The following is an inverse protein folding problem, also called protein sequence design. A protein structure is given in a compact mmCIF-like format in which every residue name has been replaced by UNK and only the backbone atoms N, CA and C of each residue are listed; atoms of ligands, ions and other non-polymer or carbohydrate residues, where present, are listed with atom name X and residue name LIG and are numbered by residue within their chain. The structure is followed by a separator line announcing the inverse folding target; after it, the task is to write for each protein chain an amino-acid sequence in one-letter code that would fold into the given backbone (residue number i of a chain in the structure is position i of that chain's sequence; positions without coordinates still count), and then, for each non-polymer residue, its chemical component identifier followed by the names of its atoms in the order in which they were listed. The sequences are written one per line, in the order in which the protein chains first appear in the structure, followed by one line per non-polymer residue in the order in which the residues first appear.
data_IF_818922940544
#
_entry.id   IF_818922940544
#
_cell.length_a   1.000
_cell.length_b   1.000
_cell.length_c   1.000
_cell.angle_alpha   90.00
_cell.angle_beta   90.00
_cell.angle_gamma   90.00
#
_symmetry.space_group_name_H-M   'P 1'
#
loop_
_entity.id
_entity.type
_entity.pdbx_description
1 polymer ?
#
# COMPACT_ATOMS: atom_id res chain seq x y z
N UNK A 1 -6.53 -0.65 4.79
CA UNK A 1 -6.06 -0.80 3.51
C UNK A 1 -6.15 0.36 2.52
N UNK A 2 -5.04 0.39 1.72
CA UNK A 2 -4.92 1.18 0.62
C UNK A 2 -5.38 0.57 -0.62
N UNK A 3 -6.66 0.61 -1.46
CA UNK A 3 -7.51 0.40 -2.39
C UNK A 3 -7.15 1.99 -3.60
N UNK A 4 -6.51 1.68 -4.57
CA UNK A 4 -7.01 2.26 -5.52
C UNK A 4 -7.94 2.26 -6.50
N UNK A 5 -8.68 3.44 -7.14
CA UNK A 5 -9.98 3.24 -8.17
C UNK A 5 -9.68 2.62 -9.10
N UNK A 6 -11.08 2.13 -10.27
CA UNK A 6 -11.08 2.00 -11.38
C UNK A 6 -9.92 2.88 -12.30
N UNK A 7 -9.00 3.02 -12.59
CA UNK A 7 -8.94 4.29 -13.23
C UNK A 7 -9.28 3.64 -15.28
N UNK A 8 -10.30 4.37 -15.71
CA UNK A 8 -10.19 4.10 -17.30
C UNK A 8 -9.61 4.73 -17.96
N UNK A 9 -9.03 4.19 -19.53
CA UNK A 9 -8.30 4.87 -20.35
C UNK A 9 -9.39 5.95 -21.09
N UNK A 10 -8.37 6.23 -21.68
CA UNK A 10 -9.35 7.29 -22.95
C UNK A 10 -9.84 6.61 -23.33
N UNK A 11 -9.68 5.60 -23.88
CA UNK A 11 -10.29 4.85 -24.94
C UNK A 11 -11.61 4.05 -24.34
N UNK A 12 -11.57 3.68 -23.31
CA UNK A 12 -12.96 3.76 -22.60
C UNK A 12 -13.70 4.03 -22.26
N UNK A 13 -13.04 5.69 -22.09
CA UNK A 13 -13.80 6.69 -21.77
C UNK A 13 -14.82 7.37 -22.96
N UNK A 14 -14.03 7.10 -24.08
CA UNK A 14 -14.66 7.31 -25.74
C UNK A 14 -15.49 6.73 -26.12
N UNK A 15 -15.24 5.31 -25.83
CA UNK A 15 -16.05 4.23 -25.64
C UNK A 15 -17.76 4.59 -24.97
N UNK A 16 -17.43 4.55 -23.77
CA UNK A 16 -18.75 5.01 -23.04
C UNK A 16 -19.72 6.21 -23.40
N UNK A 17 -18.60 7.30 -23.75
CA UNK A 17 -19.18 8.37 -24.56
C UNK A 17 -20.03 8.27 -25.67
N UNK A 18 -18.81 7.20 -26.67
CA UNK A 18 -19.69 6.92 -27.62
C UNK A 18 -21.37 6.57 -27.68
N UNK A 19 -21.71 5.15 -26.41
CA UNK A 19 -22.65 4.56 -26.40
C UNK A 19 -23.68 4.86 -25.76
N UNK A 20 -23.38 5.88 -24.44
CA UNK A 20 -24.15 7.04 -23.76
C UNK A 20 -24.80 7.71 -24.82
N UNK A 21 -23.98 8.53 -25.72
CA UNK A 21 -24.75 9.28 -26.85
C UNK A 21 -25.98 8.90 -27.55
N UNK A 22 -25.48 7.54 -28.12
CA UNK A 22 -26.33 6.93 -28.96
C UNK A 22 -27.17 6.30 -28.45
N UNK A 23 -27.27 5.49 -27.33
CA UNK A 23 -28.12 4.91 -27.24
C UNK A 23 -29.35 5.62 -26.55
N UNK A 24 -29.29 7.14 -26.37
CA UNK A 24 -30.37 8.08 -25.99
C UNK A 24 -31.10 8.58 -26.98
N UNK A 25 -32.31 7.66 -27.25
CA UNK A 25 -33.66 8.37 -28.13
C UNK A 25 -34.34 9.24 -27.91
N UNK A 26 -35.05 9.92 -28.95
CA UNK A 26 -36.34 11.31 -28.53
C UNK A 26 -37.44 10.32 -27.88
N UNK A 27 -37.94 11.51 -26.55
CA UNK A 27 -39.32 10.91 -25.93
C UNK A 27 -39.96 11.65 -27.12
N UNK A 28 -41.35 11.02 -27.05
CA UNK A 28 -42.60 11.21 -27.80
C UNK A 28 -42.50 11.46 -29.10
N UNK A 29 -41.96 10.59 -30.15
CA UNK A 29 -41.42 10.90 -31.89
C UNK A 29 -42.78 11.69 -32.40
N UNK A 30 -44.21 11.75 -31.91
CA UNK A 30 -45.37 12.31 -32.90
C UNK A 30 -45.71 13.07 -32.72
N UNK A 31 -45.31 14.20 -31.47
CA UNK A 31 -46.14 15.49 -31.60
C UNK A 31 -45.37 16.51 -31.74
N UNK A 32 -43.98 16.84 -31.98
CA UNK A 32 -43.00 17.95 -32.16
C UNK A 32 -42.68 17.89 -33.39
N UNK A 33 -42.17 19.34 -33.56
CA UNK A 33 -41.55 20.11 -35.20
C UNK A 33 -39.94 19.59 -34.93
N UNK A 34 -39.86 18.89 -36.05
CA UNK A 34 -38.38 18.06 -36.41
C UNK A 34 -37.45 18.68 -35.39
N UNK A 35 -37.05 20.28 -35.48
CA UNK A 35 -35.98 21.01 -35.30
C UNK A 35 -35.48 21.04 -33.53
N UNK A 36 -37.32 21.45 -32.68
CA UNK A 36 -37.32 21.17 -31.43
C UNK A 36 -36.95 19.94 -31.15
N UNK A 37 -37.59 18.77 -31.52
CA UNK A 37 -37.00 17.61 -30.87
C UNK A 37 -35.84 17.51 -31.11
N UNK A 38 -35.17 17.64 -32.30
CA UNK A 38 -33.63 17.34 -32.15
C UNK A 38 -33.16 18.66 -30.88
N UNK A 39 -33.33 19.51 -31.08
CA UNK A 39 -32.84 20.42 -30.16
C UNK A 39 -32.58 19.67 -28.54
N UNK A 40 -33.88 19.10 -28.11
CA UNK A 40 -33.82 18.75 -27.07
C UNK A 40 -33.13 17.17 -26.87
N UNK A 41 -33.07 16.43 -28.04
CA UNK A 41 -32.53 15.35 -28.04
C UNK A 41 -31.37 15.50 -27.25
N UNK A 42 -30.71 16.60 -28.56
CA UNK A 42 -28.71 16.87 -28.48
C UNK A 42 -28.55 17.78 -27.40
N UNK A 43 -29.36 18.64 -26.63
CA UNK A 43 -29.42 18.93 -24.93
C UNK A 43 -29.09 18.15 -24.12
N UNK A 44 -30.03 17.21 -24.46
CA UNK A 44 -30.02 15.56 -23.25
C UNK A 44 -28.53 14.96 -23.51
N UNK A 45 -28.29 14.87 -24.59
CA UNK A 45 -27.11 13.99 -24.55
C UNK A 45 -25.55 14.10 -24.41
N UNK A 46 -25.64 15.61 -24.63
CA UNK A 46 -24.22 16.44 -24.10
C UNK A 46 -24.90 16.50 -22.53
N UNK A 47 -25.63 16.97 -21.98
CA UNK A 47 -25.81 16.76 -20.64
C UNK A 47 -25.87 15.71 -19.91
N UNK A 48 -25.52 14.54 -20.55
CA UNK A 48 -25.79 12.74 -19.82
C UNK A 48 -23.99 12.62 -20.21
N UNK A 49 -23.12 13.02 -21.08
CA UNK A 49 -21.94 12.67 -21.45
C UNK A 49 -21.01 13.32 -20.75
N UNK A 50 -21.08 14.69 -20.61
CA UNK A 50 -21.06 15.96 -19.12
C UNK A 50 -20.76 15.10 -18.21
N UNK A 51 -22.38 14.47 -17.60
CA UNK A 51 -22.09 13.65 -16.14
C UNK A 51 -20.87 12.83 -16.27
N UNK A 52 -21.46 11.99 -17.07
CA UNK A 52 -20.81 10.71 -17.26
C UNK A 52 -19.45 10.96 -16.75
N UNK A 53 -18.65 11.94 -17.86
CA UNK A 53 -17.41 12.71 -17.79
C UNK A 53 -17.20 12.75 -16.21
N UNK A 54 -17.57 13.68 -15.89
CA UNK A 54 -17.42 14.63 -14.46
C UNK A 54 -16.90 13.59 -13.46
N UNK A 55 -18.00 13.15 -13.63
CA UNK A 55 -18.18 12.02 -12.33
C UNK A 55 -17.15 11.19 -12.58
N UNK A 56 -16.22 10.66 -13.72
CA UNK A 56 -15.24 9.67 -13.76
C UNK A 56 -13.71 10.35 -13.52
N UNK A 57 -14.33 11.26 -14.00
CA UNK A 57 -12.77 12.08 -13.56
C UNK A 57 -12.68 12.42 -11.95
N UNK A 58 -13.53 12.77 -11.58
CA UNK A 58 -13.89 12.99 -10.33
C UNK A 58 -13.51 11.45 -9.53
N UNK A 59 -13.99 10.47 -9.60
CA UNK A 59 -13.62 9.37 -9.26
C UNK A 59 -12.39 8.87 -9.18
N UNK A 60 -11.33 9.46 -10.14
CA UNK A 60 -9.81 9.08 -10.49
C UNK A 60 -9.39 10.31 -9.45
N UNK A 61 -9.71 11.62 -9.71
CA UNK A 61 -9.09 12.53 -9.27
C UNK A 61 -9.08 12.46 -7.44
N UNK A 62 -10.16 11.90 -7.04
CA UNK A 62 -10.74 12.04 -5.70
C UNK A 62 -10.29 10.55 -5.00
N UNK A 63 -10.52 9.48 -5.86
CA UNK A 63 -10.47 7.89 -4.78
C UNK A 63 -9.27 7.50 -5.21
N UNK A 64 -8.05 8.29 -5.73
CA UNK A 64 -6.64 7.81 -5.48
C UNK A 64 -6.08 8.75 -4.13
N UNK A 65 -5.13 7.91 -3.75
CA UNK A 65 -4.79 7.74 -2.44
C UNK A 65 -3.66 9.36 -2.83
N UNK A 66 -4.19 10.50 -1.57
CA UNK A 66 -3.08 11.36 -1.33
C UNK A 66 -1.99 11.14 -0.61
N UNK A 67 -0.65 10.77 -1.32
CA UNK A 67 0.53 10.59 -1.26
C UNK A 67 1.03 10.70 0.51
N UNK A 68 0.39 12.45 1.22
CA UNK A 68 1.58 13.18 1.60
C UNK A 68 0.46 12.92 3.04
N UNK A 69 -0.68 12.24 3.21
CA UNK A 69 -1.49 11.76 4.00
C UNK A 69 -1.59 10.29 4.46
N UNK A 70 -0.56 9.60 3.59
CA UNK A 70 -0.07 8.11 4.06
C UNK A 70 0.86 8.31 5.42
N UNK A 71 0.73 7.03 5.92
CA UNK A 71 1.57 6.36 7.18
C UNK A 71 3.12 6.70 6.54
N UNK A 72 3.93 7.18 7.14
CA UNK A 72 5.44 6.99 6.48
C UNK A 72 5.75 5.54 5.67
N UNK A 73 5.58 4.76 6.02
CA UNK A 73 5.74 3.17 5.72
C UNK A 73 5.41 2.90 4.31
N UNK A 74 3.85 3.64 4.06
CA UNK A 74 3.77 3.52 2.60
C UNK A 74 4.10 4.24 1.94
N UNK A 75 4.01 5.43 2.45
CA UNK A 75 4.71 6.69 1.41
C UNK A 75 5.93 6.37 0.77
N UNK A 76 6.77 5.90 1.67
CA UNK A 76 8.34 5.14 1.53
C UNK A 76 8.43 4.21 0.11
N UNK A 77 7.46 3.32 0.45
CA UNK A 77 7.43 2.10 -0.63
C UNK A 77 6.57 2.48 -1.88
N UNK A 78 5.50 3.89 -1.65
CA UNK A 78 5.42 4.17 -3.74
C UNK A 78 6.27 4.94 -3.83
N UNK A 79 6.66 5.79 -3.35
CA UNK A 79 8.04 6.68 -3.70
C UNK A 79 8.89 5.91 -4.55
N UNK A 80 9.16 4.59 -4.29
CA UNK A 80 9.87 3.60 -5.23
C UNK A 80 9.44 3.18 -5.70
N UNK A 81 8.16 2.83 -6.05
CA UNK A 81 7.59 2.55 -7.11
C UNK A 81 7.06 3.67 -8.44
N UNK A 82 6.70 4.72 -8.06
CA UNK A 82 5.75 6.17 -8.41
C UNK A 82 6.40 7.13 -8.42
N UNK A 83 6.93 8.10 -9.72
CA UNK A 83 7.43 9.05 -9.02
C UNK A 83 6.36 10.11 -8.58
N UNK A 84 6.34 10.41 -7.53
CA UNK A 84 5.64 11.54 -6.66
C UNK A 84 5.16 12.61 -7.39
N UNK A 85 6.50 13.65 -8.08
CA UNK A 85 5.78 14.76 -9.29
C UNK A 85 4.50 14.42 -10.18
N UNK A 86 4.93 13.40 -11.02
CA UNK A 86 4.32 12.87 -12.07
C UNK A 86 3.03 12.62 -11.80
N UNK A 87 3.22 11.77 -9.96
CA UNK A 87 1.71 11.47 -9.92
C UNK A 87 0.30 12.58 -9.69
N UNK A 88 1.54 13.50 -8.85
CA UNK A 88 0.44 14.94 -8.16
C UNK A 88 0.46 15.94 -9.81
N UNK A 89 0.99 16.10 -10.49
CA UNK A 89 0.63 16.51 -11.81
C UNK A 89 -0.33 15.77 -12.47
N UNK A 90 -0.66 14.40 -12.56
CA UNK A 90 -1.70 13.78 -13.35
C UNK A 90 -3.04 13.85 -12.94
N UNK A 91 -3.25 13.62 -11.17
CA UNK A 91 -4.20 13.73 -10.53
C UNK A 91 -4.88 15.58 -10.81
N UNK A 92 -3.96 15.87 -10.58
CA UNK A 92 -4.19 17.69 -10.64
C UNK A 92 -4.80 17.97 -12.67
N UNK A 93 -4.48 17.51 -13.46
CA UNK A 93 -4.22 17.47 -14.61
C UNK A 93 -5.95 16.78 -14.96
N UNK A 94 -6.26 15.44 -14.70
CA UNK A 94 -7.52 14.72 -14.49
C UNK A 94 -8.31 15.96 -13.75
N UNK A 95 -8.29 15.98 -12.51
CA UNK A 95 -8.95 17.15 -11.88
C UNK A 95 -9.34 18.45 -12.51
N UNK A 96 -8.85 19.25 -13.10
CA UNK A 96 -8.72 20.39 -13.96
C UNK A 96 -9.37 20.40 -15.42
N UNK A 97 -9.72 18.91 -15.95
CA UNK A 97 -10.26 18.90 -16.83
C UNK A 97 -11.96 18.61 -16.93
N UNK A 98 -12.55 18.83 -15.85
CA UNK A 98 -13.49 19.08 -15.63
C UNK A 98 -13.87 20.54 -15.95
N UNK A 99 -13.16 21.38 -15.48
CA UNK A 99 -13.35 22.95 -15.73
C UNK A 99 -13.22 23.05 -17.55
N UNK A 100 -12.50 21.81 -18.58
CA UNK A 100 -12.14 22.39 -19.66
C UNK A 100 -13.49 21.63 -20.61
N UNK A 101 -14.05 20.12 -19.91
CA UNK A 101 -15.07 19.72 -20.03
C UNK A 101 -16.22 20.75 -20.09
N UNK A 102 -16.65 21.24 -19.03
CA UNK A 102 -17.67 22.25 -18.53
C UNK A 102 -17.96 23.69 -19.56
N UNK A 103 -16.41 24.00 -20.41
CA UNK A 103 -16.19 25.25 -20.99
C UNK A 103 -16.84 24.33 -22.42
N UNK A 104 -16.58 23.36 -22.78
CA UNK A 104 -17.15 22.65 -24.29
C UNK A 104 -18.70 22.02 -24.20
N UNK A 105 -19.13 21.78 -22.89
CA UNK A 105 -20.49 21.70 -23.08
C UNK A 105 -21.24 22.81 -22.57
N UNK A 106 -20.70 24.17 -22.14
CA UNK A 106 -21.66 25.87 -22.46
C UNK A 106 -21.48 26.00 -23.74
N UNK A 107 -20.49 25.86 -24.21
CA UNK A 107 -20.72 26.20 -26.02
C UNK A 107 -21.18 25.50 -26.75
N UNK A 108 -21.07 24.07 -26.25
CA UNK A 108 -22.34 22.91 -27.00
C UNK A 108 -23.31 23.56 -26.77
N UNK A 109 -23.97 23.73 -25.65
CA UNK A 109 -25.15 23.93 -25.11
C UNK A 109 -25.91 25.57 -26.06
N UNK A 110 -25.08 26.43 -26.24
CA UNK A 110 -25.20 27.37 -26.76
C UNK A 110 -25.83 27.79 -28.05
N UNK A 111 -24.92 26.88 -28.84
CA UNK A 111 -24.70 26.61 -30.36
C UNK A 111 -26.47 25.65 -30.97
N UNK A 112 -26.34 24.93 -29.94
CA UNK A 112 -27.51 23.47 -29.94
C UNK A 112 -28.81 24.90 -29.85
N UNK A 113 -28.90 25.89 -28.74
CA UNK A 113 -29.75 26.41 -28.50
C UNK A 113 -30.35 27.62 -29.91
N UNK A 114 -29.33 28.17 -29.73
CA UNK A 114 -29.15 29.07 -31.07
C UNK A 114 -29.67 28.92 -32.66
N UNK A 115 -29.38 27.17 -32.34
CA UNK A 115 -29.63 27.02 -33.96
C UNK A 115 -31.27 27.10 -34.44
N UNK A 116 -31.32 27.46 -35.55
CA UNK A 116 -32.63 27.64 -36.32
C UNK A 116 -32.89 26.35 -37.38
N UNK A 117 -31.64 25.85 -37.68
CA UNK A 117 -32.08 24.43 -38.46
C UNK A 117 -31.15 23.47 -37.76
N UNK A 118 -31.73 22.12 -38.61
CA UNK A 118 -31.38 21.03 -37.53
C UNK A 118 -30.09 20.79 -38.14
N UNK A 119 -29.47 21.28 -39.67
CA UNK A 119 -28.01 21.27 -40.10
C UNK A 119 -26.70 21.71 -38.76
N UNK A 120 -27.79 23.43 -38.18
CA UNK A 120 -26.49 23.46 -37.22
C UNK A 120 -26.42 22.77 -35.98
N UNK A 121 -27.61 22.02 -35.40
CA UNK A 121 -27.84 21.78 -34.37
C UNK A 121 -26.52 19.92 -34.59
N UNK A 122 -26.21 19.75 -36.00
CA UNK A 122 -25.38 18.54 -36.13
C UNK A 122 -24.41 19.44 -36.34
N UNK A 123 -23.91 20.48 -36.91
CA UNK A 123 -22.68 21.08 -36.65
C UNK A 123 -22.22 20.89 -35.38
N UNK A 124 -23.34 21.46 -34.79
CA UNK A 124 -22.96 22.14 -33.13
C UNK A 124 -22.47 20.77 -32.09
N UNK A 125 -23.12 19.16 -32.85
CA UNK A 125 -22.78 17.70 -31.72
C UNK A 125 -21.65 17.77 -32.62
N UNK A 126 -21.27 17.82 -33.77
CA UNK A 126 -19.84 16.82 -34.22
C UNK A 126 -19.03 18.39 -33.15
N UNK A 127 -19.17 18.80 -33.41
CA UNK A 127 -17.89 20.47 -32.50
C UNK A 127 -17.93 19.55 -31.31
N UNK A 128 -19.39 18.87 -30.29
CA UNK A 128 -18.94 18.48 -29.56
C UNK A 128 -18.08 17.46 -29.05
N UNK A 129 -18.87 16.73 -29.91
CA UNK A 129 -17.96 15.26 -30.00
C UNK A 129 -16.52 15.15 -30.02
N UNK A 130 -16.01 15.61 -31.34
CA UNK A 130 -14.42 16.49 -31.73
C UNK A 130 -13.75 16.83 -30.36
N UNK A 131 -14.57 17.91 -29.73
CA UNK A 131 -13.58 18.83 -28.68
C UNK A 131 -13.40 17.44 -27.57
N UNK A 132 -14.44 16.95 -26.67
CA UNK A 132 -14.63 15.98 -26.31
C UNK A 132 -13.91 15.32 -26.30
N UNK A 133 -13.71 14.25 -27.69
CA UNK A 133 -12.04 13.45 -28.17
C UNK A 133 -10.83 13.77 -27.82
N UNK A 134 -10.73 14.95 -28.68
CA UNK A 134 -9.31 16.11 -27.99
C UNK A 134 -9.26 16.02 -26.65
N UNK A 135 -10.21 16.25 -25.95
CA UNK A 135 -9.54 16.60 -24.51
C UNK A 135 -9.45 14.83 -23.59
N UNK A 136 -10.19 14.30 -24.09
CA UNK A 136 -9.72 12.57 -23.97
C UNK A 136 -8.35 12.24 -23.94
N UNK A 137 -7.90 12.90 -25.42
CA UNK A 137 -6.44 12.15 -26.25
C UNK A 137 -5.73 12.93 -25.36
N UNK A 138 -6.01 14.31 -25.27
CA UNK A 138 -5.09 15.20 -24.46
C UNK A 138 -4.45 14.17 -22.96
N UNK A 139 -5.71 13.79 -22.44
CA UNK A 139 -5.72 13.19 -21.27
C UNK A 139 -4.70 11.77 -20.82
N UNK A 140 -4.78 10.88 -22.04
CA UNK A 140 -4.20 9.89 -22.37
C UNK A 140 -3.11 9.32 -21.41
N UNK A 141 -1.73 10.41 -21.56
CA UNK A 141 -0.98 9.92 -20.78
C UNK A 141 -0.77 10.19 -19.45
N UNK A 142 -1.68 10.87 -18.75
CA UNK A 142 -2.17 10.85 -17.20
C UNK A 142 -3.24 10.17 -17.13
N UNK A 143 -4.21 9.61 -17.82
CA UNK A 143 -4.74 8.32 -17.59
C UNK A 143 -3.95 7.02 -17.42
N UNK A 144 -3.10 6.59 -18.83
CA UNK A 144 -2.47 6.10 -18.58
C UNK A 144 -1.17 5.43 -17.32
N UNK A 145 -0.69 6.72 -17.00
CA UNK A 145 0.56 6.57 -15.95
C UNK A 145 -0.62 6.56 -14.36
N UNK A 146 -1.53 6.96 -14.46
CA UNK A 146 -2.79 6.57 -13.25
C UNK A 146 -3.35 5.04 -13.14
N UNK A 147 -3.51 4.32 -13.97
CA UNK A 147 -3.88 3.60 -14.36
C UNK A 147 -3.01 2.22 -13.64
N UNK A 148 -1.61 2.55 -14.34
CA UNK A 148 -0.48 1.99 -13.62
C UNK A 148 0.22 2.39 -12.73
N UNK A 149 0.09 3.20 -11.98
CA UNK A 149 -0.24 3.58 -10.66
C UNK A 149 -0.88 3.02 -9.40
N UNK A 150 -2.41 2.92 -9.87
CA UNK A 150 -3.06 1.96 -9.15
C UNK A 150 -2.85 0.57 -9.31
N UNK A 151 -2.73 -0.04 -10.04
CA UNK A 151 -2.12 -1.38 -10.30
C UNK A 151 -0.90 -1.56 -9.40
N UNK A 152 0.36 -0.99 -9.38
CA UNK A 152 1.40 -1.03 -8.07
C UNK A 152 0.59 -0.33 -6.90
N UNK A 153 -0.19 0.49 -6.10
CA UNK A 153 -0.85 0.44 -5.00
C UNK A 153 -1.53 -0.89 -4.59
N UNK A 154 -2.30 -1.84 -5.88
CA UNK A 154 -2.70 -3.09 -5.22
C UNK A 154 -2.31 -3.98 -4.77
N UNK A 155 -0.97 -3.79 -5.08
CA UNK A 155 0.16 -4.65 -4.72
C UNK A 155 1.02 -4.13 -3.07
N UNK A 156 0.58 -3.51 -2.61
CA UNK A 156 0.88 -3.03 -1.69
C UNK A 156 0.74 -3.84 -0.29
N UNK A 157 1.57 -4.45 0.16
CA UNK A 157 1.05 -5.20 1.25
C UNK A 157 -0.14 -4.41 2.41
N UNK A 158 -0.92 -5.62 2.69
CA UNK A 158 -1.92 -5.39 3.75
C UNK A 158 -1.51 -5.35 5.25
N UNK A 159 -1.24 -4.05 5.16
CA UNK A 159 -0.05 -3.67 6.94
C UNK A 159 -1.14 -2.79 7.68
N UNK A 160 -1.68 -2.90 8.33
CA UNK A 160 -1.98 -2.05 9.73
C UNK A 160 -1.31 -1.28 10.32
N UNK A 161 -0.47 0.23 9.70
CA UNK A 161 0.49 0.68 10.48
C UNK A 161 0.09 1.21 11.75
N UNK A 162 -0.95 1.27 11.84
CA UNK A 162 -1.55 1.89 13.20
C UNK A 162 -1.58 0.63 14.71
N UNK A 163 -1.36 -0.49 14.10
CA UNK A 163 -1.04 -2.01 15.20
C UNK A 163 0.23 -1.73 15.69
N UNK A 164 0.31 -2.02 17.21
CA UNK A 164 1.84 -2.39 17.57
C UNK A 164 2.37 -3.71 16.88
N UNK A 165 3.60 -3.19 16.04
CA UNK A 165 4.16 -4.03 15.42
C UNK A 165 5.31 -4.65 15.61
N UNK A 166 5.35 -5.99 15.87
CA UNK A 166 6.76 -6.95 16.18
C UNK A 166 7.10 -7.10 14.52
N UNK A 167 8.40 -6.80 14.29
CA UNK A 167 9.33 -7.31 13.36
C UNK A 167 10.42 -8.46 13.71
N UNK A 168 10.15 -9.55 12.86
CA UNK A 168 10.80 -10.50 13.26
C UNK A 168 12.08 -10.83 12.17
N UNK A 169 13.51 -10.41 12.67
CA UNK A 169 14.81 -10.82 12.41
C UNK A 169 15.65 -12.34 12.17
N UNK A 170 16.15 -12.37 11.50
CA UNK A 170 17.61 -13.56 11.65
C UNK A 170 17.50 -13.94 10.48
N UNK A 171 18.66 -14.81 10.68
CA UNK A 171 18.58 -16.00 8.91
C UNK A 171 17.61 -16.89 8.73
N UNK A 172 17.36 -17.20 7.37
CA UNK A 172 17.18 -18.32 7.14
C UNK A 172 17.10 -19.51 8.18
N UNK A 173 15.90 -20.48 8.36
CA UNK A 173 16.19 -21.70 9.16
C UNK A 173 16.20 -21.59 10.34
N UNK A 174 16.28 -20.51 11.44
CA UNK A 174 16.53 -19.81 12.86
C UNK A 174 15.42 -20.33 13.50
N UNK A 175 14.32 -20.67 12.93
CA UNK A 175 13.14 -20.63 13.16
C UNK A 175 11.97 -19.43 13.59
N UNK A 176 11.88 -18.45 12.67
CA UNK A 176 11.41 -16.85 12.00
C UNK A 176 9.44 -17.28 12.02
N UNK A 177 9.44 -18.15 11.21
CA UNK A 177 7.91 -18.16 11.08
C UNK A 177 7.24 -19.35 12.02
N UNK A 178 8.27 -19.94 12.35
CA UNK A 178 7.35 -20.60 13.81
C UNK A 178 7.27 -20.02 14.58
N UNK A 179 7.98 -19.11 15.56
CA UNK A 179 7.69 -18.15 16.23
C UNK A 179 6.53 -17.28 15.97
N UNK A 180 6.28 -17.03 14.56
CA UNK A 180 5.18 -16.22 14.34
C UNK A 180 3.61 -16.99 14.83
N UNK A 181 3.69 -18.30 14.42
CA UNK A 181 2.68 -19.24 14.22
C UNK A 181 3.13 -19.40 15.90
N UNK A 182 3.45 -19.63 16.59
CA UNK A 182 3.66 -20.00 18.55
C UNK A 182 2.76 -18.62 18.80
N UNK A 183 2.95 -17.55 18.35
CA UNK A 183 2.74 -16.11 19.30
C UNK A 183 1.13 -15.62 18.68
N UNK A 184 0.98 -16.02 17.25
CA UNK A 184 -0.62 -15.22 16.60
C UNK A 184 -1.50 -16.58 16.96
N UNK A 185 -2.93 -15.68 17.14
CA UNK A 185 -4.39 -16.49 17.46
C UNK A 185 -4.84 -17.56 16.04
N UNK A 186 -4.38 -16.96 14.92
CA UNK A 186 -4.78 -17.76 13.70
C UNK A 186 -3.53 -17.80 12.87
N UNK A 187 -4.01 -18.56 11.48
CA UNK A 187 -2.85 -18.58 10.60
C UNK A 187 -2.49 -17.61 9.84
N UNK A 188 -0.93 -17.03 9.95
CA UNK A 188 -0.39 -16.08 9.46
C UNK A 188 -1.18 -16.07 7.96
N UNK A 189 -1.26 -14.32 7.64
CA UNK A 189 -1.39 -13.76 6.43
C UNK A 189 -0.57 -13.66 5.57
N UNK A 190 -0.53 -14.01 4.42
CA UNK A 190 0.48 -13.90 3.54
C UNK A 190 0.20 -12.78 2.28
N UNK A 191 1.83 -11.52 2.89
CA UNK A 191 1.18 -10.39 1.94
C UNK A 191 3.36 -10.42 0.58
N UNK A 192 2.22 -9.88 -0.82
CA UNK A 192 3.62 -9.65 -1.28
C UNK A 192 4.13 -8.71 -0.45
N UNK A 193 5.38 -8.31 -0.36
CA UNK A 193 6.46 -7.06 -0.60
C UNK A 193 6.69 -6.23 -1.89
N UNK A 194 7.00 -5.27 -2.00
CA UNK A 194 7.38 -4.55 -3.09
C UNK A 194 9.31 -5.04 -3.36
N UNK A 195 9.81 -4.90 -4.38
CA UNK A 195 10.70 -5.38 -4.99
C UNK A 195 11.55 -6.28 -4.18
N UNK A 196 10.63 -7.65 -3.71
CA UNK A 196 11.06 -8.37 -3.18
C UNK A 196 10.87 -10.16 -3.73
N UNK A 197 10.90 -11.24 -3.98
CA UNK A 197 10.81 -12.54 -4.42
C UNK A 197 10.11 -12.92 -3.69
N UNK A 198 10.05 -12.38 -1.84
CA UNK A 198 9.38 -12.84 -1.27
C UNK A 198 8.39 -12.36 -0.13
N UNK A 199 7.14 -13.14 0.31
CA UNK A 199 6.05 -12.53 1.24
C UNK A 199 6.07 -12.63 2.49
N UNK A 200 5.67 -11.15 2.90
CA UNK A 200 5.22 -11.60 4.32
C UNK A 200 4.65 -12.35 4.77
N UNK A 201 4.99 -13.00 6.34
CA UNK A 201 3.77 -13.52 6.92
C UNK A 201 3.36 -13.11 7.92
N UNK A 202 2.16 -12.43 7.97
CA UNK A 202 1.65 -11.51 9.01
C UNK A 202 0.70 -11.93 10.24
N UNK A 203 1.46 -12.33 11.57
CA UNK A 203 0.84 -13.10 12.64
C UNK A 203 -0.47 -11.87 13.68
N UNK A 204 -1.33 -11.68 13.74
CA UNK A 204 -1.58 -11.45 14.81
C UNK A 204 -2.26 -12.20 16.20
N UNK A 205 -2.39 -11.37 17.44
CA UNK A 205 -2.66 -12.26 19.03
C UNK A 205 -3.24 -10.32 19.56
N UNK A 206 -4.09 -10.99 20.48
CA UNK A 206 -4.80 -9.69 20.92
C UNK A 206 -4.38 -9.95 22.83
N UNK A 207 -3.74 -8.94 23.28
CA UNK A 207 -3.58 -8.85 24.50
C UNK A 207 -4.48 -7.70 25.68
N UNK A 208 -4.20 -7.52 26.53
CA UNK A 208 -4.94 -6.79 27.36
C UNK A 208 -6.67 -6.36 27.32
N UNK A 209 -7.29 -7.76 26.71
CA UNK A 209 -8.81 -7.97 26.35
C UNK A 209 -8.46 -7.37 24.70
N UNK A 210 -7.93 -6.06 24.54
CA UNK A 210 -8.78 -5.46 23.42
C UNK A 210 -7.54 -4.98 22.37
N UNK A 211 -6.28 -5.43 22.76
CA UNK A 211 -5.48 -4.38 22.10
C UNK A 211 -4.72 -5.39 20.98
N UNK A 212 -4.97 -5.05 19.59
CA UNK A 212 -4.32 -6.30 19.03
C UNK A 212 -2.66 -5.86 18.51
N UNK A 213 -2.12 -6.90 18.11
CA UNK A 213 -0.58 -6.45 18.22
C UNK A 213 -0.75 -7.03 16.46
N UNK A 214 0.53 -7.08 15.99
CA UNK A 214 0.42 -7.56 14.28
C UNK A 214 2.11 -7.93 14.72
N UNK A 215 2.71 -9.43 14.06
CA UNK A 215 3.96 -10.09 13.97
C UNK A 215 4.12 -10.43 12.71
N UNK A 216 5.49 -9.34 12.11
CA UNK A 216 5.48 -9.40 10.34
C UNK A 216 7.00 -10.71 10.61
N UNK A 217 6.54 -11.41 9.64
CA UNK A 217 7.89 -12.56 9.67
C UNK A 217 8.42 -11.86 8.47
N UNK A 218 9.53 -11.68 8.49
CA UNK A 218 10.37 -10.89 6.97
C UNK A 218 11.27 -11.88 6.20
N UNK A 219 10.49 -13.16 5.97
CA UNK A 219 11.68 -13.94 5.16
C UNK A 219 12.29 -13.45 4.05
N UNK A 220 13.38 -13.21 3.10
CA UNK A 220 13.95 -12.92 2.50
C UNK A 220 14.00 -11.31 2.31
N UNK A 221 13.89 -10.42 3.60
CA UNK A 221 13.96 -9.31 4.07
C UNK A 221 15.48 -9.06 5.20
N UNK A 222 14.88 -9.10 6.02
CA UNK A 222 15.91 -9.46 7.24
C UNK A 222 16.85 -10.82 7.87
N UNK A 223 16.73 -11.54 6.71
CA UNK A 223 17.10 -12.90 6.78
C UNK A 223 19.01 -13.37 6.04
N UNK A 224 19.33 -12.19 5.61
CA UNK A 224 21.15 -12.17 4.62
C UNK A 224 21.46 -10.65 5.13
N UNK A 225 22.56 -10.43 4.78
CA UNK A 225 23.18 -9.00 4.78
C UNK A 225 22.18 -8.04 4.24
N UNK A 226 22.55 -6.94 4.57
CA UNK A 226 21.75 -5.62 3.95
C UNK A 226 22.66 -5.16 3.00
N UNK A 227 23.98 -5.25 3.52
CA UNK A 227 25.00 -4.79 3.01
C UNK A 227 24.69 -5.73 0.86
N UNK A 228 25.01 -6.85 1.40
CA UNK A 228 24.52 -7.75 -0.26
C UNK A 228 23.20 -6.96 -0.76
N UNK A 229 22.21 -6.13 -0.62
CA UNK A 229 21.27 -5.80 -0.98
C UNK A 229 21.21 -4.71 -1.85
N UNK A 230 20.33 -4.58 -3.36
CA UNK A 230 20.65 -3.24 -4.54
C UNK A 230 19.92 -2.23 -2.98
N UNK A 231 19.95 -1.34 -4.28
CA UNK A 231 20.13 0.26 -3.50
C UNK A 231 17.97 0.37 -2.73
N UNK A 232 17.51 -0.44 -4.22
CA UNK A 232 15.61 0.06 -4.14
C UNK A 232 15.18 -1.14 -3.33
N UNK A 233 15.95 -2.27 -3.14
CA UNK A 233 15.31 -3.31 -1.98
C UNK A 233 16.01 -2.62 -0.90
N UNK A 234 17.44 -2.05 -0.30
CA UNK A 234 17.23 -1.65 1.16
C UNK A 234 16.15 -0.69 1.45
N UNK A 235 16.60 0.04 0.58
CA UNK A 235 15.24 1.57 1.09
C UNK A 235 13.68 0.47 1.39
N UNK A 236 13.30 -0.61 0.65
CA UNK A 236 12.23 -0.96 0.87
C UNK A 236 12.42 -1.84 2.26
N UNK A 237 13.47 -2.10 2.96
CA UNK A 237 13.38 -3.08 4.01
C UNK A 237 13.69 -1.89 5.00
N UNK A 238 14.11 -0.46 4.84
CA UNK A 238 14.76 0.33 5.70
C UNK A 238 13.14 0.72 6.12
N UNK A 239 12.37 0.83 5.11
CA UNK A 239 10.85 1.24 5.47
C UNK A 239 10.00 0.71 6.32
N UNK A 240 10.47 -0.14 7.23
CA UNK A 240 9.99 -1.11 8.06
C UNK A 240 10.19 -0.68 9.31
N UNK A 241 11.11 0.24 9.74
CA UNK A 241 11.56 1.13 10.69
C UNK A 241 10.70 1.99 10.79
N UNK A 242 9.46 2.37 10.47
CA UNK A 242 7.95 3.08 10.36
C UNK A 242 6.71 2.53 10.83
N UNK A 243 7.30 0.97 11.18
CA UNK A 243 6.36 -0.21 11.26
C UNK A 243 6.72 -0.77 12.79
N UNK A 244 8.11 -0.91 12.82
CA UNK A 244 8.52 -1.76 13.92
C UNK A 244 8.44 -0.99 14.81
N UNK A 245 7.61 -1.17 15.93
CA UNK A 245 7.48 -0.85 17.34
C UNK A 245 9.09 -1.92 17.91
N UNK A 246 8.78 -2.84 18.04
CA UNK A 246 10.24 -4.03 18.60
C UNK A 246 10.55 -4.89 17.56
N UNK A 247 11.72 -4.98 17.38
CA UNK A 247 12.41 -6.00 16.77
C UNK A 247 12.98 -7.30 17.13
N UNK A 248 12.75 -8.50 16.69
CA UNK A 248 12.67 -9.93 17.52
C UNK A 248 13.63 -10.50 16.97
N UNK A 249 15.11 -10.49 17.21
CA UNK A 249 16.18 -11.36 16.69
C UNK A 249 16.10 -12.59 16.96
N UNK A 250 16.04 -13.58 16.10
CA UNK A 250 15.98 -15.10 16.00
C UNK A 250 17.36 -15.51 16.08
N UNK A 251 18.20 -16.35 17.02
CA UNK A 251 19.58 -16.55 16.82
C UNK A 251 19.52 -18.10 16.81
N UNK A 252 19.82 -19.33 16.09
CA UNK A 252 20.41 -20.58 16.13
C UNK A 252 21.50 -20.85 16.80
N UNK A 253 21.83 -21.41 18.22
CA UNK A 253 22.91 -21.64 18.69
C UNK A 253 23.83 -22.98 17.82
N UNK A 254 22.99 -23.61 17.55
CA UNK A 254 23.54 -25.33 16.76
C UNK A 254 23.69 -25.46 15.80
N UNK A 255 24.18 -23.97 14.77
CA UNK A 255 24.31 -24.29 13.10
C UNK A 255 23.24 -24.85 12.33
N UNK A 256 22.59 -25.69 13.19
CA UNK A 256 20.98 -26.43 11.89
C UNK A 256 20.45 -25.35 11.54
N UNK A 257 20.78 -24.43 11.56
CA UNK A 257 20.15 -23.10 10.39
C UNK A 257 21.10 -23.18 8.98
N UNK A 258 22.01 -23.79 8.87
CA UNK A 258 23.19 -23.73 7.88
C UNK A 258 24.18 -22.77 8.34
N UNK A 259 24.03 -21.39 8.62
CA UNK A 259 24.17 -20.24 9.20
C UNK A 259 25.34 -20.85 10.52
N UNK A 260 26.59 -19.90 10.51
CA UNK A 260 28.05 -19.96 11.54
C UNK A 260 27.13 -19.14 12.49
N UNK A 261 27.03 -19.61 13.96
CA UNK A 261 27.21 -17.75 14.90
C UNK A 261 27.81 -16.27 14.25
N UNK A 262 28.87 -16.65 13.69
CA UNK A 262 29.85 -15.16 13.21
C UNK A 262 28.49 -14.94 12.35
N UNK A 263 28.11 -15.51 11.20
CA UNK A 263 27.01 -14.84 10.39
C UNK A 263 26.17 -14.53 10.68
N UNK A 264 25.43 -14.94 11.89
CA UNK A 264 24.27 -14.43 12.65
C UNK A 264 24.74 -13.10 12.99
N UNK A 265 25.89 -13.00 14.01
CA UNK A 265 26.14 -12.21 14.76
C UNK A 265 26.10 -10.48 13.81
N UNK A 266 26.62 -11.27 12.85
CA UNK A 266 26.81 -10.06 11.89
C UNK A 266 25.71 -9.31 11.25
N UNK A 267 24.33 -10.36 11.26
CA UNK A 267 23.81 -9.63 10.42
C UNK A 267 22.82 -9.04 12.15
N UNK A 268 23.29 -9.59 12.98
CA UNK A 268 22.48 -8.89 14.09
C UNK A 268 22.94 -7.06 14.44
N UNK A 269 24.44 -7.23 14.37
CA UNK A 269 24.92 -5.75 14.15
C UNK A 269 24.27 -4.64 13.29
N UNK A 270 24.51 -5.40 11.89
CA UNK A 270 23.94 -4.43 10.58
C UNK A 270 22.38 -4.14 11.06
N UNK A 271 21.43 -5.00 11.36
CA UNK A 271 20.10 -5.17 11.45
C UNK A 271 20.05 -3.74 12.92
N UNK A 272 21.24 -3.88 13.83
CA UNK A 272 20.78 -3.15 14.66
C UNK A 272 21.17 -1.64 14.58
N UNK A 273 22.08 -1.38 13.71
CA UNK A 273 23.20 -0.05 13.20
C UNK A 273 21.51 0.53 12.26
N UNK A 274 20.69 -0.29 11.38
CA UNK A 274 19.79 0.34 10.57
C UNK A 274 18.70 0.69 11.18
N UNK A 275 18.40 0.04 12.20
CA UNK A 275 17.06 0.16 13.06
C UNK A 275 17.44 0.85 14.61
N UNK A 276 18.47 1.25 14.68
CA UNK A 276 19.33 2.14 16.12
C UNK A 276 18.23 2.54 16.90
N UNK A 277 17.02 3.14 16.63
CA UNK A 277 15.83 3.75 17.24
C UNK A 277 14.75 2.67 17.77
N UNK A 278 14.68 1.85 17.03
CA UNK A 278 13.83 0.45 17.53
C UNK A 278 14.58 0.01 18.43
N UNK A 279 13.76 -0.61 19.67
CA UNK A 279 13.91 -1.74 20.38
C UNK A 279 14.06 -2.99 20.00
N UNK A 280 15.10 -3.92 20.56
CA UNK A 280 15.63 -4.96 19.98
C UNK A 280 15.82 -6.09 21.28
N UNK A 281 14.85 -7.24 20.59
CA UNK A 281 15.28 -8.22 21.48
C UNK A 281 15.77 -9.50 20.94
N UNK A 282 16.84 -9.80 22.15
CA UNK A 282 17.62 -11.21 21.54
C UNK A 282 16.44 -12.72 21.40
N UNK A 283 16.25 -13.76 20.70
CA UNK A 283 15.80 -14.95 20.96
C UNK A 283 16.85 -16.01 20.41
N UNK A 284 16.99 -16.61 21.66
CA UNK A 284 18.04 -17.85 21.34
C UNK A 284 16.96 -19.48 21.14
N UNK A 285 16.70 -19.52 20.08
CA UNK A 285 15.71 -20.73 19.87
C UNK A 285 17.01 -21.71 19.78
N UNK A 286 16.15 -23.38 19.62
CA UNK A 286 16.00 -24.76 19.49
C UNK A 286 17.21 -24.75 20.52
N UNK A 287 16.91 -24.80 21.87
CA UNK A 287 16.96 -24.80 23.25
C UNK A 287 16.89 -26.50 23.39
N UNK A 288 15.94 -26.66 22.73
CA UNK A 288 15.54 -28.51 22.98
C UNK A 288 16.49 -29.31 22.21
N UNK A 289 17.51 -28.66 21.22
CA UNK A 289 18.34 -29.49 20.85
C UNK A 289 19.61 -29.06 20.58
N UNK A 290 19.80 -27.53 21.54
CA UNK A 290 21.36 -26.99 21.96
C UNK A 290 21.82 -27.54 23.03
N UNK A 291 22.83 -27.63 23.26
CA UNK A 291 23.72 -28.15 24.19
C UNK A 291 24.20 -26.90 25.16
N UNK A 292 24.41 -26.68 26.40
CA UNK A 292 24.15 -25.17 27.50
C UNK A 292 25.58 -24.45 27.21
N UNK A 293 26.61 -25.08 26.33
CA UNK A 293 27.89 -24.82 25.65
C UNK A 293 27.88 -23.78 25.06
N UNK A 294 26.27 -24.08 23.83
CA UNK A 294 26.56 -23.79 22.45
C UNK A 294 25.53 -22.19 22.69
N UNK A 295 24.68 -22.72 24.07
CA UNK A 295 23.41 -21.20 24.25
C UNK A 295 24.73 -20.56 24.60
N UNK A 296 25.43 -20.35 26.16
CA UNK A 296 26.37 -19.62 26.75
C UNK A 296 27.06 -19.08 25.48
N UNK A 297 27.66 -19.63 24.38
CA UNK A 297 28.68 -19.10 24.08
C UNK A 297 27.88 -17.90 23.10
N UNK A 298 26.69 -18.21 22.13
CA UNK A 298 26.20 -17.78 21.68
C UNK A 298 25.36 -16.55 22.62
N UNK A 299 25.38 -16.50 24.03
CA UNK A 299 24.82 -15.38 24.78
C UNK A 299 26.00 -14.05 25.35
N UNK A 300 27.30 -14.95 25.40
CA UNK A 300 28.71 -14.10 25.89
C UNK A 300 28.73 -13.54 24.67
N UNK A 301 28.84 -14.07 23.20
CA UNK A 301 28.99 -13.20 22.39
C UNK A 301 27.62 -12.01 21.83
N UNK A 302 26.53 -12.08 22.19
CA UNK A 302 25.55 -11.07 22.33
C UNK A 302 26.30 -10.24 23.11
N UNK A 303 26.48 -10.51 24.33
CA UNK A 303 26.61 -9.67 25.43
C UNK A 303 27.98 -8.66 25.03
N UNK A 304 29.03 -9.14 23.88
CA UNK A 304 29.86 -8.40 23.63
C UNK A 304 29.64 -7.54 22.81
N UNK A 305 28.34 -7.48 21.45
CA UNK A 305 28.20 -6.70 21.08
C UNK A 305 27.11 -5.84 21.94
N UNK A 306 26.35 -6.19 22.44
CA UNK A 306 25.42 -4.99 23.19
C UNK A 306 24.61 -5.75 25.01
N UNK A 307 25.08 -5.70 25.57
CA UNK A 307 24.48 -6.04 27.17
C UNK A 307 23.51 -5.53 27.25
N UNK A 308 23.08 -4.61 26.95
CA UNK A 308 21.60 -4.22 27.31
C UNK A 308 20.51 -4.79 26.07
N UNK A 309 20.89 -5.56 25.25
CA UNK A 309 19.47 -6.38 24.40
C UNK A 309 19.05 -7.49 25.02
N UNK A 310 18.17 -7.61 25.87
CA UNK A 310 17.13 -8.54 26.24
C UNK A 310 17.45 -9.33 25.92
N UNK A 311 17.68 -10.85 26.22
CA UNK A 311 18.19 -12.06 25.81
C UNK A 311 16.58 -13.08 26.32
N UNK A 312 16.41 -13.61 25.09
CA UNK A 312 15.19 -15.02 25.96
C UNK A 312 16.06 -16.19 25.39
N UNK A 313 15.76 -17.44 26.20
CA UNK A 313 15.80 -19.15 25.72
C UNK A 313 14.52 -19.20 25.33
N UNK A 314 14.51 -19.77 23.79
CA UNK A 314 13.49 -20.53 23.20
C UNK A 314 13.24 -21.67 22.68
N UNK A 315 12.43 -22.50 22.50
CA UNK A 315 12.27 -23.43 21.00
C UNK A 315 10.48 -23.34 20.79
N UNK A 316 10.86 -22.88 19.26
CA UNK A 316 9.80 -22.50 18.16
C UNK A 316 8.89 -23.96 18.35
N UNK A 317 9.67 -25.42 18.64
CA UNK A 317 8.94 -27.02 18.35
C UNK A 317 7.63 -26.88 19.11
N UNK A 318 7.78 -26.44 20.49
CA UNK A 318 7.08 -26.79 21.65
C UNK A 318 6.76 -25.12 21.87
N UNK A 319 6.53 -24.63 21.39
CA UNK A 319 6.29 -22.81 22.06
C UNK A 319 6.96 -22.21 23.22
N UNK A 320 8.08 -23.35 23.87
CA UNK A 320 8.53 -22.86 25.50
C UNK A 320 9.55 -21.47 25.09
N UNK A 321 9.24 -20.30 26.05
CA UNK A 321 9.82 -19.19 26.39
C UNK A 321 8.60 -18.12 25.60
N UNK A 322 8.25 -18.97 24.14
CA UNK A 322 7.89 -17.55 23.50
C UNK A 322 6.84 -16.91 24.47
N UNK A 323 6.05 -17.41 25.88
CA UNK A 323 4.97 -16.27 26.11
C UNK A 323 5.66 -15.64 27.00
N UNK A 324 6.64 -16.02 27.87
CA UNK A 324 7.56 -15.11 28.15
C UNK A 324 8.45 -13.71 27.24
N UNK A 325 8.47 -13.88 26.03
CA UNK A 325 8.90 -12.90 25.17
C UNK A 325 7.72 -11.84 25.42
N UNK A 326 6.83 -12.51 24.70
CA UNK A 326 5.07 -11.65 24.94
C UNK A 326 5.21 -10.82 26.22
N UNK A 327 5.16 -11.25 27.07
CA UNK A 327 4.47 -10.87 28.29
C UNK A 327 6.11 -9.59 28.56
N UNK A 328 7.09 -9.57 28.61
CA UNK A 328 8.26 -8.78 28.57
C UNK A 328 7.72 -7.70 27.20
N UNK A 329 7.24 -8.49 25.97
CA UNK A 329 6.92 -6.53 25.63
C UNK A 329 5.55 -6.44 25.72
N UNK A 330 5.17 -6.89 26.44
CA UNK A 330 3.53 -5.85 27.07
C UNK A 330 3.92 -5.06 28.01
N UNK A 331 4.79 -5.74 28.86
CA UNK A 331 5.21 -4.40 30.20
C UNK A 331 6.64 -3.42 29.67
N UNK A 332 7.06 -4.01 28.88
CA UNK A 332 8.37 -2.69 28.71
C UNK A 332 7.93 -1.78 27.79
N UNK A 333 6.86 -2.41 26.41
CA UNK A 333 6.78 -1.64 25.39
C UNK A 333 5.22 -1.36 25.00
N UNK A 334 3.84 -2.26 25.36
CA UNK A 334 2.91 -1.84 25.27
C UNK A 334 1.94 -1.11 26.24
N UNK A 335 2.34 -1.57 27.54
CA UNK A 335 1.88 -0.98 28.61
C UNK A 335 2.53 0.58 28.38
N UNK A 336 3.39 1.37 28.96
CA UNK A 336 4.01 2.36 28.31
C UNK A 336 3.55 3.23 27.45
N UNK A 337 3.82 2.41 26.26
CA UNK A 337 3.11 3.49 25.14
C UNK A 337 1.26 3.42 25.36
N UNK A 338 1.08 3.06 25.70
CA UNK A 338 -1.22 2.63 26.26
C UNK A 338 -1.02 4.13 27.29
N UNK A 339 -0.29 4.19 28.11
CA UNK A 339 0.06 5.34 29.71
C UNK A 339 0.36 6.77 28.60
N UNK A 340 1.44 6.65 27.99
CA UNK A 340 1.41 7.78 27.00
C UNK A 340 0.36 8.40 26.19
N UNK A 341 -0.37 7.40 25.43
CA UNK A 341 -1.32 7.83 24.73
C UNK A 341 -2.79 8.73 25.72
N UNK A 342 -2.71 7.91 26.86
CA UNK A 342 -3.70 8.08 27.90
C UNK A 342 -3.50 9.50 28.14
N UNK A 343 -2.68 9.94 28.42
CA UNK A 343 -1.84 10.95 29.00
C UNK A 343 -1.61 12.36 27.83
N UNK A 344 -1.76 12.35 26.61
CA UNK A 344 -1.56 13.45 25.39
C UNK A 344 -2.76 13.07 25.23
N UNK A 345 -3.84 12.90 25.88
CA UNK A 345 -5.45 13.79 25.36
C UNK A 345 -6.07 14.29 26.73
#
# INVERSE_FOLDING_TARGET
MIRAPHVPTSEELWNAVVGIYFSLQARNPSIEPGVDRLRRLELRRVREVRKYLTDAFRDVALGMPFLDSLHPFYRELIELMIDRATYKHSLAKVGHATKALSSIYKDAVMAIRSATMNNDIIKARRSFLARVRDLLMDLKPELDFLKNAAAKLDKLPNIDPNLFTIVVAGMPNVGKSSFVRCVSSGKPKVAEYPFTTKELHVGHFTVLNDVKVQVIDTPGLLDRPLSERNKIELQAILALKYLARVIVFILDPTNHSGYSLTEQLNLLREVRSNFSNTPLLLLVNKIDIATEDEVNTALSSVAAIDKSIPTFRISTINCNGCKEVINYVIDNHIIPMLRESLNSQ
#
